data_IF_159728460559
#
_entry.id   IF_159728460559
#
_cell.length_a   1.000
_cell.length_b   1.000
_cell.length_c   1.000
_cell.angle_alpha   90.00
_cell.angle_beta   90.00
_cell.angle_gamma   90.00
#
_symmetry.space_group_name_H-M   'P 1'
#
loop_
_entity.id
_entity.type
_entity.pdbx_description
1 polymer ?
#
# COMPACT_ATOMS: atom_id res chain seq x y z
N UNK A 1 -1.10 12.34 -20.24
CA UNK A 1 -0.82 11.70 -19.69
C UNK A 1 -0.93 11.52 -18.84
N UNK A 2 -0.87 11.53 -18.88
CA UNK A 2 -0.07 11.19 -18.13
C UNK A 2 -0.42 10.47 -17.35
N UNK A 3 -0.34 10.07 -17.09
CA UNK A 3 -0.80 9.37 -16.29
C UNK A 3 0.39 8.96 -15.07
N UNK A 4 0.07 9.54 -14.66
CA UNK A 4 1.07 9.02 -13.46
C UNK A 4 0.09 8.83 -12.43
N UNK A 5 0.52 8.21 -11.48
CA UNK A 5 -0.36 7.87 -10.20
C UNK A 5 -0.91 8.74 -9.75
N UNK A 6 -1.91 8.96 -9.10
CA UNK A 6 -3.20 9.95 -8.38
C UNK A 6 -3.45 9.46 -7.26
N UNK A 7 -3.20 9.82 -6.27
CA UNK A 7 -4.02 9.43 -5.25
C UNK A 7 -5.18 9.21 -5.14
N UNK A 8 -6.23 9.72 -5.95
CA UNK A 8 -7.91 10.05 -5.72
C UNK A 8 -7.85 8.77 -7.11
N UNK A 9 -7.49 8.36 -7.77
CA UNK A 9 -7.31 6.85 -8.52
C UNK A 9 -6.69 5.81 -7.26
N UNK A 10 -5.89 5.91 -6.72
CA UNK A 10 -5.70 4.61 -5.80
C UNK A 10 -6.75 4.13 -4.82
N UNK A 11 -6.81 2.90 -4.50
CA UNK A 11 -7.47 2.50 -3.37
C UNK A 11 -7.67 1.90 -2.67
N UNK A 12 -7.62 1.78 -1.30
CA UNK A 12 -7.73 0.36 -0.37
C UNK A 12 -8.95 -0.50 -0.81
N UNK A 13 -8.77 -2.04 -0.86
CA UNK A 13 -9.81 -2.76 -1.36
C UNK A 13 -9.79 -3.88 0.09
N UNK A 14 -11.32 -3.91 0.11
CA UNK A 14 -11.47 -5.22 1.37
C UNK A 14 -11.84 -6.10 0.88
N UNK A 15 -11.09 -7.15 1.07
CA UNK A 15 -11.67 -8.29 0.16
C UNK A 15 -11.70 -9.89 1.15
N UNK A 16 -12.23 -10.57 0.24
CA UNK A 16 -12.19 -12.05 0.93
C UNK A 16 -11.87 -13.07 0.76
N UNK A 17 -11.08 -13.93 1.08
CA UNK A 17 -10.17 -14.93 0.67
C UNK A 17 -11.20 -16.32 0.67
N UNK A 18 -10.53 -17.49 0.25
CA UNK A 18 -11.34 -18.87 -0.26
C UNK A 18 -11.67 -19.54 1.30
N UNK A 19 -11.17 -18.94 2.53
CA UNK A 19 -11.42 -19.89 3.63
C UNK A 19 -12.71 -18.45 4.38
N UNK A 20 -12.96 -17.59 3.72
CA UNK A 20 -13.99 -16.66 4.36
C UNK A 20 -13.55 -15.29 5.33
N UNK A 21 -11.80 -15.50 5.41
CA UNK A 21 -11.70 -14.42 6.09
C UNK A 21 -11.12 -13.25 5.32
N UNK A 22 -10.95 -12.44 5.70
CA UNK A 22 -11.05 -10.62 5.33
C UNK A 22 -9.62 -10.45 5.12
N UNK A 23 -9.23 -9.70 3.56
CA UNK A 23 -7.90 -8.85 4.00
C UNK A 23 -7.59 -7.92 3.05
N UNK A 24 -7.02 -6.94 3.28
CA UNK A 24 -7.17 -5.47 2.42
C UNK A 24 -6.14 -5.50 1.44
N UNK A 25 -5.93 -4.85 0.56
CA UNK A 25 -4.89 -4.62 -0.18
C UNK A 25 -4.80 -3.08 -0.86
N UNK A 26 -3.93 -2.49 -1.25
CA UNK A 26 -3.58 -0.55 -1.71
C UNK A 26 -3.56 -0.91 -3.22
N UNK A 27 -3.99 -0.80 -4.02
CA UNK A 27 -4.29 -0.45 -5.73
C UNK A 27 -3.76 0.74 -5.46
N UNK A 28 -2.61 1.21 -6.81
CA UNK A 28 -2.30 2.11 -7.65
C UNK A 28 -3.58 2.57 -8.34
N UNK A 29 -3.14 3.54 -9.04
CA UNK A 29 -4.23 3.91 -9.75
C UNK A 29 -3.65 2.92 -11.32
N UNK A 30 -2.28 2.79 -11.79
CA UNK A 30 -2.26 2.06 -12.73
C UNK A 30 -2.65 0.52 -12.22
N UNK A 31 -3.33 -0.03 -11.53
CA UNK A 31 -3.90 -1.03 -11.21
C UNK A 31 -2.80 -2.07 -10.82
N UNK A 32 -1.32 -1.72 -10.33
CA UNK A 32 -0.59 -2.24 -9.79
C UNK A 32 -0.82 -2.93 -8.31
N UNK A 33 -0.18 -3.36 -7.53
CA UNK A 33 -1.17 -4.22 -6.20
C UNK A 33 0.41 -3.61 -5.49
N UNK A 34 0.43 -2.52 -4.75
CA UNK A 34 1.30 -1.98 -3.95
C UNK A 34 1.57 -2.49 -2.40
N UNK A 35 0.32 -2.88 -2.17
CA UNK A 35 0.63 -3.24 -0.56
C UNK A 35 -0.53 -3.95 -0.29
N UNK A 36 -0.58 -5.17 0.55
CA UNK A 36 -1.97 -5.87 1.60
C UNK A 36 -1.40 -6.41 2.65
N UNK A 37 -2.51 -6.59 3.38
CA UNK A 37 -2.40 -6.54 4.77
C UNK A 37 -1.39 -7.32 5.55
N UNK A 38 -1.01 -8.65 4.59
CA UNK A 38 0.00 -9.71 5.31
C UNK A 38 -0.55 -10.62 5.74
N UNK A 39 -1.72 -10.25 6.40
CA UNK A 39 -2.46 -11.42 7.21
C UNK A 39 -3.87 -11.68 7.03
N UNK A 40 -4.74 -12.54 7.42
CA UNK A 40 -6.11 -12.44 7.23
C UNK A 40 -6.75 -12.32 8.01
N UNK A 41 -8.25 -11.75 8.53
CA UNK A 41 -8.74 -10.97 9.69
C UNK A 41 -9.92 -12.33 10.06
N UNK A 42 -10.21 -12.59 11.15
CA UNK A 42 -11.79 -12.72 10.85
C UNK A 42 -12.55 -12.01 10.67
N UNK A 43 -12.67 -11.21 11.07
CA UNK A 43 -13.34 -9.76 11.29
C UNK A 43 -13.57 -8.98 10.20
N UNK A 44 -14.18 -8.73 9.42
CA UNK A 44 -14.07 -7.70 8.59
C UNK A 44 -14.14 -6.44 9.23
N UNK A 45 -14.66 -6.37 10.53
CA UNK A 45 -14.93 -4.86 10.94
C UNK A 45 -12.99 -4.60 11.10
N UNK A 46 -12.39 -5.72 11.89
CA UNK A 46 -10.81 -5.21 11.83
C UNK A 46 -10.61 -5.55 10.96
N UNK A 47 -10.43 -5.70 9.98
CA UNK A 47 -9.58 -5.15 8.91
C UNK A 47 -9.95 -4.23 7.98
N UNK A 48 -11.05 -3.79 8.38
CA UNK A 48 -11.79 -2.02 8.29
C UNK A 48 -10.83 -1.21 9.26
N UNK A 49 -11.08 -1.94 9.66
CA UNK A 49 -10.37 -0.79 11.22
C UNK A 49 -8.61 -0.53 10.92
N UNK A 50 -8.12 -1.09 10.41
CA UNK A 50 -6.75 -1.46 10.36
C UNK A 50 -6.26 -0.04 9.06
N UNK A 51 -7.07 -0.56 7.97
CA UNK A 51 -7.32 0.32 6.66
C UNK A 51 -6.88 1.91 7.35
N UNK A 52 -8.58 1.98 8.20
CA UNK A 52 -8.61 3.08 8.64
C UNK A 52 -7.44 3.62 9.19
N UNK A 53 -6.93 2.96 9.95
CA UNK A 53 -5.80 3.15 11.36
C UNK A 53 -4.24 3.37 9.95
N UNK A 54 -4.32 3.11 8.98
CA UNK A 54 -3.23 3.19 7.97
C UNK A 54 -3.56 4.83 7.56
N UNK A 55 -4.68 4.95 7.40
CA UNK A 55 -4.75 6.01 6.56
C UNK A 55 -5.14 7.04 7.23
N UNK A 56 -4.87 7.19 8.41
CA UNK A 56 -5.30 8.10 9.44
C UNK A 56 -3.25 8.43 9.50
N UNK A 57 -2.88 7.47 9.17
CA UNK A 57 -1.53 7.38 9.99
C UNK A 57 -0.78 7.00 9.46
N UNK A 58 -0.56 6.81 7.96
CA UNK A 58 0.71 6.88 7.23
C UNK A 58 1.78 7.79 7.25
N UNK A 59 0.93 9.14 6.74
CA UNK A 59 1.97 10.41 6.70
C UNK A 59 3.04 10.60 8.11
N UNK A 60 2.52 10.13 9.34
CA UNK A 60 3.54 9.75 10.57
C UNK A 60 4.06 8.53 10.46
N UNK A 61 4.26 7.89 10.12
CA UNK A 61 5.16 6.69 9.75
C UNK A 61 6.35 6.29 9.70
N UNK A 62 7.24 6.62 10.45
CA UNK A 62 8.59 6.96 9.74
C UNK A 62 9.41 5.44 9.13
N UNK A 63 10.43 5.91 8.37
CA UNK A 63 11.12 4.91 7.03
C UNK A 63 12.22 4.82 7.54
N UNK A 64 12.38 3.12 8.31
CA UNK A 64 14.03 2.88 8.62
C UNK A 64 14.36 2.20 7.61
N UNK A 65 15.87 2.56 7.29
CA UNK A 65 16.35 1.71 6.26
C UNK A 65 17.36 0.67 6.82
N UNK A 66 17.41 -0.65 7.05
CA UNK A 66 17.93 -1.80 7.38
C UNK A 66 18.52 -2.28 6.57
N UNK A 67 18.70 -1.83 5.26
CA UNK A 67 19.24 -2.42 4.22
C UNK A 67 21.28 -2.19 4.33
N UNK A 68 21.33 -1.22 5.11
CA UNK A 68 22.74 -0.72 5.16
C UNK A 68 23.37 -0.17 3.84
N UNK A 69 22.63 0.08 3.15
CA UNK A 69 23.31 0.46 1.83
C UNK A 69 22.67 2.04 1.09
N UNK A 70 23.45 2.36 0.89
CA UNK A 70 23.35 4.15 0.60
C UNK A 70 21.89 4.44 -0.87
N UNK A 71 20.89 5.31 -0.39
CA UNK A 71 20.07 5.61 -1.24
C UNK A 71 20.44 5.69 -2.59
N UNK A 72 20.11 5.18 -3.67
CA UNK A 72 20.56 5.65 -5.10
C UNK A 72 19.11 6.56 -5.20
N UNK A 73 19.92 7.32 -6.45
CA UNK A 73 19.17 8.76 -7.07
C UNK A 73 18.89 8.55 -7.84
N UNK A 74 18.05 7.13 -8.13
CA UNK A 74 17.36 7.36 -8.99
C UNK A 74 17.69 7.54 -10.23
N UNK A 75 18.08 8.54 -10.18
CA UNK A 75 18.21 9.15 -11.44
C UNK A 75 19.25 8.03 -12.68
N UNK A 76 19.33 8.93 -11.80
CA UNK A 76 19.36 8.33 -12.49
C UNK A 76 18.93 8.35 -13.54
N UNK A 77 19.11 8.98 -13.37
CA UNK A 77 18.46 8.63 -13.50
C UNK A 77 17.81 7.64 -14.38
N UNK A 78 17.40 8.30 -14.02
CA UNK A 78 17.10 7.86 -13.47
C UNK A 78 15.93 7.83 -14.54
N UNK A 79 16.17 8.31 -14.20
CA UNK A 79 15.50 8.03 -14.13
C UNK A 79 14.71 7.76 -14.61
N UNK A 80 14.93 7.74 -14.32
CA UNK A 80 14.05 7.70 -14.26
C UNK A 80 13.26 7.33 -14.03
N UNK A 81 13.82 7.03 -13.55
CA UNK A 81 13.00 7.41 -13.57
C UNK A 81 12.66 7.48 -13.77
#
# INVERSE_FOLDING_TARGET
>A
MEQEQRTEQAEFQVLKDQDGRYYWRLQAANHKIIAWSGQAYDSKYWCVQDVNWLRANAYLIMVYDYTAEPLQDGHTPHGNR
#
